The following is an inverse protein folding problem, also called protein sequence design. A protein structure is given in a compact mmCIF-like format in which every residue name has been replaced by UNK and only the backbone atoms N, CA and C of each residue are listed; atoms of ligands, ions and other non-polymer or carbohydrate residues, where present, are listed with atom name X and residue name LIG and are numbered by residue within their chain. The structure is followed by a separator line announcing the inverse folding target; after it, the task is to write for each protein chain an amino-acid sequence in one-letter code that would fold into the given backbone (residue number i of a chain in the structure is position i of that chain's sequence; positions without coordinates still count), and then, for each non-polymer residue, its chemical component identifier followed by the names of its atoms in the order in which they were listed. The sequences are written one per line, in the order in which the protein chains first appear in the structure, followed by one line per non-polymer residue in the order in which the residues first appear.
data_IF_426225713698
#
_entry.id   IF_426225713698
#
_cell.length_a   1.000
_cell.length_b   1.000
_cell.length_c   1.000
_cell.angle_alpha   90.00
_cell.angle_beta   90.00
_cell.angle_gamma   90.00
#
_symmetry.space_group_name_H-M   'P 1'
#
loop_
_entity.id
_entity.type
_entity.pdbx_description
1 polymer ?
#
# COMPACT_ATOMS: atom_id res chain seq x y z
N UNK A 1 -25.44 -19.20 -18.38
CA UNK A 1 -24.56 -17.62 -17.94
C UNK A 1 -23.65 -17.39 -18.82
N UNK A 2 -24.28 -16.56 -20.09
CA UNK A 2 -23.63 -16.05 -20.71
C UNK A 2 -22.34 -14.70 -20.13
N UNK A 3 -21.02 -14.63 -20.90
CA UNK A 3 -19.87 -13.87 -20.20
C UNK A 3 -20.73 -12.50 -21.79
N UNK A 4 -21.31 -11.45 -20.48
CA UNK A 4 -21.30 -10.48 -21.56
C UNK A 4 -20.16 -9.92 -21.57
N UNK A 5 -19.22 -10.06 -22.50
CA UNK A 5 -18.08 -9.33 -22.96
C UNK A 5 -18.64 -8.05 -23.53
N UNK A 6 -18.33 -7.16 -22.60
CA UNK A 6 -18.74 -5.32 -23.06
C UNK A 6 -17.93 -5.50 -24.00
N UNK A 7 -18.38 -4.87 -25.37
CA UNK A 7 -17.78 -4.21 -26.68
C UNK A 7 -17.51 -3.10 -26.43
N UNK A 8 -16.47 -2.72 -26.47
CA UNK A 8 -15.70 -1.54 -25.71
C UNK A 8 -16.00 -0.56 -27.43
N UNK A 9 -16.75 0.44 -26.73
CA UNK A 9 -17.51 1.74 -28.35
C UNK A 9 -15.91 1.66 -28.84
N UNK A 10 -15.96 2.29 -30.15
CA UNK A 10 -14.50 2.84 -30.72
C UNK A 10 -14.46 4.13 -30.27
N UNK A 11 -15.20 4.57 -30.02
CA UNK A 11 -15.32 6.48 -29.38
C UNK A 11 -15.03 6.64 -27.71
N UNK A 12 -15.57 5.23 -26.96
CA UNK A 12 -15.50 5.13 -25.81
C UNK A 12 -13.60 4.58 -25.12
N UNK A 13 -12.87 3.98 -26.33
CA UNK A 13 -11.12 3.49 -26.36
C UNK A 13 -10.59 3.95 -25.05
N UNK A 14 -10.64 5.73 -25.55
CA UNK A 14 -9.78 6.86 -24.70
C UNK A 14 -10.23 6.41 -23.40
N UNK A 15 -10.90 6.45 -23.13
CA UNK A 15 -11.83 6.98 -21.57
C UNK A 15 -11.59 5.51 -20.72
N UNK A 16 -11.84 4.26 -21.40
CA UNK A 16 -11.23 2.56 -21.25
C UNK A 16 -9.94 2.61 -20.95
N UNK A 17 -8.98 3.26 -21.82
CA UNK A 17 -7.63 3.26 -21.82
C UNK A 17 -7.36 3.88 -19.90
N UNK A 18 -7.59 5.22 -20.18
CA UNK A 18 -7.53 6.04 -18.78
C UNK A 18 -7.89 5.52 -17.85
N UNK A 19 -8.97 4.71 -17.59
CA UNK A 19 -9.74 3.93 -16.77
C UNK A 19 -8.73 2.75 -16.13
N UNK A 20 -8.35 1.98 -17.12
CA UNK A 20 -6.98 1.20 -16.95
C UNK A 20 -5.37 1.53 -16.27
N UNK A 21 -5.76 2.63 -16.73
CA UNK A 21 -4.27 2.97 -16.22
C UNK A 21 -4.19 3.68 -14.46
N UNK A 22 -5.71 4.04 -14.46
CA UNK A 22 -5.78 4.21 -12.85
C UNK A 22 -6.20 3.59 -11.52
N UNK A 23 -6.74 2.18 -12.90
CA UNK A 23 -6.81 0.99 -11.53
C UNK A 23 -5.77 0.26 -11.24
N UNK A 24 -4.87 0.35 -12.64
CA UNK A 24 -3.27 -0.28 -12.55
C UNK A 24 -2.68 0.51 -11.45
N UNK A 25 -2.51 2.01 -11.32
CA UNK A 25 -1.95 2.71 -10.63
C UNK A 25 -2.18 2.43 -8.95
N UNK A 26 -3.93 2.30 -9.00
CA UNK A 26 -4.33 1.62 -7.91
C UNK A 26 -4.30 0.83 -6.82
N UNK A 27 -4.21 -0.50 -7.75
CA UNK A 27 -3.62 -1.61 -7.47
C UNK A 27 -1.91 -1.56 -7.44
N UNK A 28 -0.97 -0.96 -7.57
CA UNK A 28 0.35 -0.89 -7.31
C UNK A 28 0.43 -0.24 -6.08
N UNK A 29 -0.65 0.67 -5.90
CA UNK A 29 -0.39 1.83 -4.42
C UNK A 29 -0.23 0.39 -3.28
N UNK A 30 -2.11 -0.07 -3.19
CA UNK A 30 -2.33 -1.12 -2.54
C UNK A 30 -1.63 -2.32 -2.35
N UNK A 31 -0.90 -2.30 -3.20
CA UNK A 31 0.13 -3.99 -3.16
C UNK A 31 1.42 -3.35 -2.27
N UNK A 32 1.83 -2.22 -2.82
CA UNK A 32 3.18 -1.69 -1.63
C UNK A 32 2.32 -1.06 -0.27
N UNK A 33 0.94 -0.75 0.10
CA UNK A 33 0.71 -0.80 1.54
C UNK A 33 0.19 -1.99 2.19
N UNK A 34 0.07 -3.16 1.51
CA UNK A 34 -0.58 -4.59 1.30
C UNK A 34 1.51 -5.31 1.91
N UNK A 35 2.41 -4.69 1.09
CA UNK A 35 3.55 -5.26 1.90
C UNK A 35 4.56 -5.02 2.82
N UNK A 36 3.73 -3.52 2.95
CA UNK A 36 4.29 -2.76 4.72
C UNK A 36 3.77 -3.28 5.40
N UNK A 37 2.23 -3.68 6.09
CA UNK A 37 1.71 -4.31 6.61
C UNK A 37 2.07 -5.72 6.96
N UNK A 38 2.67 -6.16 5.93
CA UNK A 38 3.13 -7.78 5.95
C UNK A 38 4.49 -8.01 6.73
N UNK A 39 5.47 -6.77 6.56
CA UNK A 39 6.79 -6.27 7.25
C UNK A 39 6.28 -6.09 8.65
N UNK A 40 5.33 -5.07 8.74
CA UNK A 40 5.13 -5.61 10.15
C UNK A 40 4.61 -6.38 11.12
N UNK A 41 4.24 -7.12 10.38
CA UNK A 41 3.22 -8.76 11.39
C UNK A 41 4.90 -9.15 11.37
N UNK A 42 5.39 -9.24 10.85
CA UNK A 42 7.02 -10.11 10.32
C UNK A 42 7.75 -9.78 11.74
N UNK A 43 7.82 -8.59 11.68
CA UNK A 43 8.67 -7.58 12.69
C UNK A 43 7.76 -7.69 14.30
N UNK A 44 6.63 -7.94 14.23
CA UNK A 44 5.72 -8.51 15.53
C UNK A 44 5.96 -10.31 15.52
N UNK A 45 6.38 -11.01 14.92
CA UNK A 45 6.97 -12.11 14.99
C UNK A 45 8.37 -12.03 15.47
N UNK A 46 9.53 -11.42 14.97
CA UNK A 46 10.64 -11.32 14.99
C UNK A 46 10.70 -10.65 16.81
N UNK A 47 10.02 -9.73 17.24
CA UNK A 47 9.98 -9.09 18.68
C UNK A 47 10.65 -7.49 17.96
N UNK A 48 10.44 -6.94 17.04
CA UNK A 48 11.44 -5.84 16.57
C UNK A 48 10.30 -4.81 15.86
N UNK A 49 9.24 -5.26 16.40
CA UNK A 49 8.14 -4.34 16.16
C UNK A 49 8.05 -2.71 16.72
N UNK A 50 8.22 -1.69 15.82
CA UNK A 50 8.23 -0.42 16.01
C UNK A 50 9.68 -0.20 16.36
N UNK A 51 10.10 -0.63 15.74
CA UNK A 51 11.73 -0.38 15.30
C UNK A 51 11.50 0.86 14.33
N UNK A 52 12.40 1.74 13.88
CA UNK A 52 12.56 2.77 12.81
C UNK A 52 13.55 2.09 12.30
N UNK A 53 13.73 1.77 11.03
CA UNK A 53 14.54 1.06 10.34
C UNK A 53 15.72 1.68 9.61
N UNK A 54 15.89 3.24 9.80
CA UNK A 54 16.48 4.15 9.27
C UNK A 54 18.03 4.31 10.47
N UNK A 55 17.21 4.35 11.73
CA UNK A 55 18.12 4.98 13.40
C UNK A 55 17.93 3.81 13.98
N UNK A 56 16.99 2.56 14.36
CA UNK A 56 17.47 1.64 14.85
C UNK A 56 16.49 2.13 16.48
N UNK A 57 15.69 3.09 16.67
CA UNK A 57 15.29 3.71 17.49
C UNK A 57 13.53 3.20 17.70
N UNK A 58 12.94 3.35 18.90
CA UNK A 58 11.29 3.33 19.18
C UNK A 58 10.75 4.12 18.11
N UNK A 59 9.96 3.62 17.57
CA UNK A 59 8.38 4.63 16.76
C UNK A 59 7.97 4.73 17.87
N UNK A 60 7.23 6.29 18.47
CA UNK A 60 6.26 7.08 18.98
C UNK A 60 4.87 6.02 19.24
N UNK A 61 4.20 5.45 20.18
CA UNK A 61 3.63 5.22 19.98
C UNK A 61 2.02 5.69 19.19
N UNK A 62 1.71 6.75 18.93
CA UNK A 62 1.04 7.82 19.31
C UNK A 62 1.01 7.65 17.11
N UNK A 63 2.45 6.95 16.75
CA UNK A 63 2.24 6.92 15.44
C UNK A 63 2.02 5.67 15.03
N UNK A 64 1.88 4.63 15.76
CA UNK A 64 2.26 3.42 15.58
C UNK A 64 0.13 3.03 15.58
N UNK A 65 -0.14 3.83 16.54
CA UNK A 65 -1.87 3.53 16.70
C UNK A 65 -2.35 4.88 15.23
N UNK A 66 -2.03 5.75 14.68
CA UNK A 66 -2.28 6.23 13.75
C UNK A 66 -2.03 5.38 12.34
N UNK A 67 -0.84 4.72 12.15
CA UNK A 67 -0.55 4.00 11.19
C UNK A 67 0.56 2.43 11.35
N UNK A 68 -0.23 1.57 12.01
CA UNK A 68 0.23 0.69 12.47
C UNK A 68 1.60 0.04 10.98
N UNK A 69 1.12 0.19 9.98
CA UNK A 69 2.71 -0.22 9.24
C UNK A 69 3.86 0.68 9.05
N UNK A 70 3.89 1.19 10.32
CA UNK A 70 4.73 2.21 9.94
C UNK A 70 5.94 1.67 10.07
N UNK A 71 7.26 2.47 9.31
CA UNK A 71 8.71 1.54 9.38
C UNK A 71 9.62 2.46 9.87
N UNK A 72 9.76 3.90 9.61
CA UNK A 72 10.71 5.34 10.29
C UNK A 72 9.68 5.46 11.42
N UNK A 73 10.71 6.42 12.39
CA UNK A 73 10.36 7.37 13.33
C UNK A 73 9.60 8.46 12.54
N UNK A 74 9.17 9.52 13.36
CA UNK A 74 9.05 10.87 13.21
C UNK A 74 9.70 11.97 12.67
N UNK A 75 10.85 11.70 12.97
CA UNK A 75 12.34 12.57 12.14
C UNK A 75 12.35 11.55 10.68
N UNK A 76 12.40 10.50 10.48
CA UNK A 76 12.71 9.77 9.36
C UNK A 76 11.27 9.25 8.49
N UNK A 77 10.19 10.37 8.85
CA UNK A 77 9.05 10.13 8.36
C UNK A 77 9.59 10.57 6.44
N UNK A 78 9.12 9.63 5.34
CA UNK A 78 8.69 10.45 4.30
C UNK A 78 7.99 11.30 3.61
#
# INVERSE_FOLDING_TARGET
MASHVTEIDPIDVAETIGNYEKGFALNKELEGRLNLVDEALAKIEAGTYGTCDQCGTMIPLARLEANPAATTCVVHTK
#
